data_IF_758189643770
#
_entry.id   IF_758189643770
#
_cell.length_a   1.000
_cell.length_b   1.000
_cell.length_c   1.000
_cell.angle_alpha   90.00
_cell.angle_beta   90.00
_cell.angle_gamma   90.00
#
_symmetry.space_group_name_H-M   'P 1'
#
loop_
_entity.id
_entity.type
_entity.pdbx_description
1 polymer ?
#
# COMPACT_ATOMS: atom_id res chain seq x y z
N UNK A 1 -12.35 -6.43 -24.57
CA UNK A 1 -12.63 -6.55 -25.67
C UNK A 1 -12.59 -5.02 -26.41
N UNK A 2 -12.81 -3.62 -26.21
CA UNK A 2 -12.89 -2.66 -26.60
C UNK A 2 -11.50 -1.80 -26.63
N UNK A 3 -10.54 -2.45 -25.72
CA UNK A 3 -9.61 -1.64 -25.69
C UNK A 3 -8.42 -2.91 -26.41
N UNK A 4 -8.65 -3.76 -27.22
CA UNK A 4 -8.17 -5.13 -27.63
C UNK A 4 -7.14 -5.29 -27.00
N UNK A 5 -6.96 -5.27 -25.58
CA UNK A 5 -6.22 -5.76 -24.45
C UNK A 5 -5.95 -7.22 -24.67
N UNK A 6 -4.72 -8.16 -24.84
CA UNK A 6 -4.98 -9.30 -25.04
C UNK A 6 -3.51 -9.98 -23.77
N UNK A 7 -3.88 -9.22 -22.96
CA UNK A 7 -3.02 -9.87 -21.48
C UNK A 7 -4.14 -10.89 -20.73
N UNK A 8 -3.80 -10.54 -19.45
CA UNK A 8 -5.12 -11.28 -18.08
C UNK A 8 -5.77 -10.25 -17.24
N UNK A 9 -6.61 -10.68 -17.01
CA UNK A 9 -7.56 -9.39 -16.37
C UNK A 9 -7.27 -10.38 -14.90
N UNK A 10 -7.13 -9.80 -13.94
CA UNK A 10 -6.98 -10.42 -12.62
C UNK A 10 -7.47 -9.10 -11.97
N UNK A 11 -8.68 -9.78 -10.90
CA UNK A 11 -9.18 -9.05 -10.20
C UNK A 11 -8.70 -8.01 -8.96
N UNK A 12 -8.71 -7.41 -8.07
CA UNK A 12 -8.44 -6.84 -7.01
C UNK A 12 -8.86 -8.04 -5.33
N UNK A 13 -7.91 -8.12 -4.37
CA UNK A 13 -8.36 -8.85 -3.92
C UNK A 13 -9.93 -8.97 -2.98
N UNK A 14 -10.54 -9.62 -2.98
CA UNK A 14 -12.03 -9.75 -2.99
C UNK A 14 -13.33 -8.89 -3.39
N UNK A 15 -12.71 -8.57 -4.78
CA UNK A 15 -13.15 -7.61 -5.53
C UNK A 15 -14.69 -7.94 -6.66
N UNK A 16 -14.83 -9.52 -6.63
CA UNK A 16 -15.56 -10.58 -7.63
C UNK A 16 -16.93 -10.66 -6.20
N UNK A 17 -18.03 -10.43 -6.47
CA UNK A 17 -19.53 -10.37 -6.06
C UNK A 17 -20.69 -11.54 -6.81
N UNK A 18 -20.11 -11.53 -8.19
CA UNK A 18 -20.54 -12.73 -8.86
C UNK A 18 -20.11 -13.21 -10.13
N UNK A 19 -20.42 -14.17 -9.94
CA UNK A 19 -19.76 -15.55 -10.95
C UNK A 19 -19.60 -15.36 -12.58
N UNK A 20 -21.11 -14.45 -12.76
CA UNK A 20 -22.07 -14.39 -14.37
C UNK A 20 -20.93 -13.07 -14.76
N UNK A 21 -21.41 -12.22 -14.14
CA UNK A 21 -20.57 -10.63 -14.43
C UNK A 21 -19.24 -10.89 -14.43
N UNK A 22 -18.89 -11.64 -13.58
CA UNK A 22 -17.20 -11.75 -14.07
C UNK A 22 -16.65 -12.71 -15.20
N UNK A 23 -17.21 -13.83 -15.12
CA UNK A 23 -17.19 -14.79 -16.30
C UNK A 23 -17.60 -13.83 -17.55
N UNK A 24 -18.41 -13.28 -18.36
CA UNK A 24 -18.88 -12.30 -18.93
C UNK A 24 -18.14 -10.91 -19.34
N UNK A 25 -17.64 -10.75 -18.20
CA UNK A 25 -17.07 -9.02 -18.47
C UNK A 25 -15.15 -9.30 -18.68
N UNK A 26 -15.01 -10.50 -19.08
CA UNK A 26 -13.80 -10.74 -19.19
C UNK A 26 -12.45 -10.81 -18.16
N UNK A 27 -12.97 -10.52 -17.03
CA UNK A 27 -11.95 -11.23 -15.77
C UNK A 27 -11.97 -12.80 -16.10
N UNK A 28 -10.06 -12.66 -16.08
CA UNK A 28 -9.39 -14.27 -16.43
C UNK A 28 -8.97 -15.06 -14.98
N UNK A 29 -9.11 -14.07 -13.72
CA UNK A 29 -8.43 -14.29 -12.45
C UNK A 29 -9.38 -13.73 -11.20
N UNK A 30 -9.58 -14.28 -10.73
CA UNK A 30 -10.03 -13.67 -9.12
C UNK A 30 -9.30 -14.29 -8.29
N UNK A 31 -8.74 -12.84 -7.42
CA UNK A 31 -7.50 -12.50 -6.21
C UNK A 31 -9.03 -12.77 -5.22
N UNK A 32 -8.99 -13.85 -4.49
CA UNK A 32 -9.57 -13.87 -3.08
C UNK A 32 -8.94 -14.13 -1.66
N UNK A 33 -8.90 -13.91 -0.67
CA UNK A 33 -8.62 -14.55 1.12
C UNK A 33 -9.30 -15.33 1.49
N UNK A 34 -10.51 -15.66 0.91
CA UNK A 34 -10.83 -16.77 1.28
C UNK A 34 -10.35 -18.38 0.82
N UNK A 35 -10.59 -19.23 1.77
CA UNK A 35 -9.44 -20.48 1.79
C UNK A 35 -10.56 -21.71 1.23
N UNK A 36 -11.70 -21.44 0.72
CA UNK A 36 -12.70 -22.45 0.35
C UNK A 36 -13.26 -21.96 -0.52
N UNK A 37 -13.23 -23.08 -1.80
CA UNK A 37 -13.33 -22.87 -3.16
C UNK A 37 -14.68 -22.57 -3.31
N UNK A 38 -15.57 -23.28 -2.43
CA UNK A 38 -17.28 -22.62 -2.89
C UNK A 38 -17.90 -21.58 -2.45
N UNK A 39 -16.89 -20.89 -1.42
CA UNK A 39 -16.68 -19.38 -0.87
C UNK A 39 -16.27 -18.03 -2.45
N UNK A 40 -15.49 -18.73 -3.40
CA UNK A 40 -14.58 -17.83 -4.44
C UNK A 40 -15.67 -18.52 -5.71
N UNK A 41 -15.88 -16.83 -6.34
CA UNK A 41 -16.47 -16.69 -7.00
C UNK A 41 -16.26 -17.68 -8.30
N UNK A 42 -15.12 -17.69 -8.93
CA UNK A 42 -14.49 -18.09 -10.39
C UNK A 42 -13.92 -19.64 -9.66
N UNK A 43 -14.50 -19.79 -8.55
CA UNK A 43 -14.35 -21.70 -8.53
C UNK A 43 -15.35 -22.56 -8.10
N UNK A 44 -15.67 -23.03 -7.28
CA UNK A 44 -17.15 -24.29 -7.44
C UNK A 44 -18.20 -23.26 -7.82
N UNK A 45 -18.97 -21.89 -7.91
CA UNK A 45 -20.02 -21.27 -8.48
C UNK A 45 -20.09 -20.99 -9.50
N UNK A 46 -18.94 -20.78 -9.99
CA UNK A 46 -18.72 -20.84 -11.54
C UNK A 46 -18.60 -22.47 -12.39
N UNK A 47 -17.87 -23.28 -11.63
CA UNK A 47 -18.42 -25.08 -12.16
C UNK A 47 -19.30 -25.18 -11.77
N UNK A 48 -20.16 -24.55 -10.75
CA UNK A 48 -21.45 -25.05 -11.24
C UNK A 48 -22.48 -24.15 -12.53
N UNK A 49 -21.99 -23.31 -12.40
CA UNK A 49 -23.01 -22.57 -13.42
C UNK A 49 -22.43 -22.65 -15.20
N UNK A 50 -21.27 -23.32 -15.23
CA UNK A 50 -20.99 -23.71 -16.38
C UNK A 50 -22.25 -25.16 -16.54
N UNK A 51 -21.81 -25.62 -15.60
CA UNK A 51 -22.51 -27.30 -15.39
C UNK A 51 -24.53 -27.08 -15.43
N UNK A 52 -24.87 -26.63 -14.91
CA UNK A 52 -26.22 -26.06 -15.34
C UNK A 52 -26.65 -25.02 -16.02
N UNK A 53 -25.49 -24.83 -17.39
CA UNK A 53 -25.95 -24.19 -18.78
C UNK A 53 -26.46 -22.39 -18.43
N UNK A 54 -25.99 -22.32 -17.28
CA UNK A 54 -26.27 -20.89 -16.99
C UNK A 54 -25.16 -20.07 -17.92
N UNK A 55 -23.73 -20.09 -17.84
CA UNK A 55 -22.22 -20.02 -18.26
C UNK A 55 -21.92 -20.79 -19.14
N UNK A 56 -21.73 -20.19 -20.72
CA UNK A 56 -21.19 -21.29 -21.77
C UNK A 56 -19.20 -21.52 -21.39
N UNK A 57 -19.36 -22.61 -21.26
CA UNK A 57 -17.84 -23.31 -21.21
C UNK A 57 -16.58 -22.59 -21.84
N UNK A 58 -17.24 -22.09 -22.91
CA UNK A 58 -16.19 -21.22 -24.11
C UNK A 58 -15.77 -20.28 -23.06
N UNK A 59 -16.20 -19.41 -22.31
CA UNK A 59 -15.79 -17.95 -21.52
C UNK A 59 -14.28 -18.76 -20.60
N UNK A 60 -14.47 -20.12 -20.19
CA UNK A 60 -13.64 -20.54 -19.26
C UNK A 60 -12.84 -21.17 -19.57
N UNK A 61 -13.37 -21.39 -21.48
CA UNK A 61 -11.44 -21.86 -22.09
C UNK A 61 -10.78 -20.57 -22.16
N UNK A 62 -11.64 -19.23 -22.86
CA UNK A 62 -11.36 -18.26 -22.97
C UNK A 62 -10.11 -17.88 -22.02
N UNK A 63 -10.39 -17.86 -20.81
CA UNK A 63 -9.48 -16.85 -19.64
C UNK A 63 -8.35 -18.37 -19.70
N UNK A 64 -8.92 -19.61 -19.40
CA UNK A 64 -7.52 -20.53 -19.47
C UNK A 64 -6.21 -20.10 -20.79
N UNK A 65 -6.96 -19.58 -22.24
CA UNK A 65 -6.14 -19.50 -23.11
C UNK A 65 -5.30 -18.19 -22.95
N UNK A 66 -6.30 -16.95 -22.17
CA UNK A 66 -5.70 -15.78 -21.51
C UNK A 66 -4.26 -16.53 -20.72
N UNK A 67 -4.56 -16.75 -19.66
CA UNK A 67 -4.04 -17.16 -18.75
C UNK A 67 -2.35 -18.26 -19.47
N UNK A 68 -2.17 -19.28 -20.32
CA UNK A 68 -1.36 -19.78 -20.98
C UNK A 68 -0.62 -19.00 -22.09
N UNK A 69 -1.44 -18.43 -22.92
CA UNK A 69 -0.71 -17.42 -23.83
C UNK A 69 0.14 -16.36 -22.84
N UNK A 70 -0.11 -15.80 -21.56
CA UNK A 70 0.76 -15.02 -20.48
C UNK A 70 1.88 -16.12 -20.42
N UNK A 71 1.65 -17.10 -19.69
CA UNK A 71 2.85 -17.90 -19.39
C UNK A 71 3.86 -18.00 -20.42
N UNK A 72 3.40 -18.53 -21.42
CA UNK A 72 4.17 -19.16 -22.37
C UNK A 72 5.09 -17.62 -23.38
N UNK A 73 4.63 -16.71 -23.39
CA UNK A 73 4.92 -15.20 -23.34
C UNK A 73 6.27 -15.07 -22.08
N UNK A 74 5.84 -14.95 -21.46
CA UNK A 74 7.15 -15.05 -20.05
C UNK A 74 7.97 -16.46 -19.59
N UNK A 75 7.91 -17.01 -20.62
CA UNK A 75 8.66 -18.61 -20.73
C UNK A 75 8.45 -19.16 -19.34
N UNK A 76 7.40 -19.32 -18.90
CA UNK A 76 7.61 -20.20 -17.68
C UNK A 76 6.71 -21.40 -18.22
N UNK A 77 6.05 -21.55 -19.04
CA UNK A 77 6.08 -23.17 -19.79
C UNK A 77 6.20 -23.49 -21.27
N UNK A 78 6.05 -24.30 -21.80
CA UNK A 78 6.52 -24.44 -22.86
C UNK A 78 8.05 -25.27 -23.46
N UNK A 79 8.63 -25.06 -24.55
CA UNK A 79 9.92 -25.36 -25.04
C UNK A 79 10.89 -24.19 -24.95
N UNK A 80 10.28 -23.00 -24.62
CA UNK A 80 11.51 -21.81 -24.34
C UNK A 80 11.43 -22.00 -22.48
N UNK A 81 11.10 -22.49 -21.94
CA UNK A 81 11.20 -22.07 -20.23
C UNK A 81 12.06 -22.07 -19.77
N UNK A 82 12.41 -20.99 -19.28
CA UNK A 82 13.31 -20.44 -18.10
C UNK A 82 13.44 -20.58 -17.03
N UNK A 83 14.31 -21.58 -16.65
CA UNK A 83 14.80 -21.47 -15.05
C UNK A 83 14.90 -19.74 -14.61
N UNK A 84 14.02 -19.28 -13.77
CA UNK A 84 14.74 -17.95 -13.27
C UNK A 84 15.28 -18.20 -12.56
N UNK A 85 16.29 -17.59 -11.77
CA UNK A 85 17.18 -17.25 -10.65
C UNK A 85 16.38 -16.13 -10.03
N UNK A 86 16.72 -16.45 -8.00
CA UNK A 86 15.83 -15.17 -7.30
C UNK A 86 16.90 -14.38 -7.61
N UNK A 87 15.97 -12.81 -7.58
CA UNK A 87 16.81 -11.95 -7.67
C UNK A 87 17.30 -11.37 -6.14
N UNK A 88 18.03 -10.59 -6.53
CA UNK A 88 18.81 -9.99 -4.78
C UNK A 88 17.78 -8.48 -4.59
N UNK A 89 17.62 -8.23 -3.48
CA UNK A 89 16.80 -7.42 -2.59
C UNK A 89 18.02 -6.73 -1.13
N UNK A 90 17.37 -5.67 -1.46
CA UNK A 90 18.39 -4.68 -0.20
C UNK A 90 19.78 -4.19 -0.30
N UNK A 91 20.31 -4.57 -1.71
CA UNK A 91 21.74 -4.37 -2.77
C UNK A 91 21.79 -2.12 -2.30
N UNK A 92 23.02 -1.86 -2.35
CA UNK A 92 23.42 -0.76 -2.32
C UNK A 92 22.74 -0.38 -3.27
N UNK A 93 22.52 -0.56 -4.75
CA UNK A 93 22.20 0.17 -5.75
C UNK A 93 20.56 0.10 -5.42
N UNK A 94 20.20 -0.78 -4.79
CA UNK A 94 18.27 -0.60 -4.27
C UNK A 94 18.01 0.20 -3.43
N UNK A 95 19.40 0.50 -2.35
CA UNK A 95 18.89 1.56 -0.94
C UNK A 95 19.31 3.08 -1.85
N UNK A 96 20.17 2.88 -2.69
CA UNK A 96 20.78 4.06 -3.29
C UNK A 96 19.18 4.82 -4.23
N UNK A 97 18.98 3.72 -5.16
CA UNK A 97 17.71 4.25 -5.66
C UNK A 97 16.26 4.83 -4.81
N UNK A 98 16.01 3.75 -3.61
CA UNK A 98 14.75 4.21 -2.67
C UNK A 98 15.17 5.35 -2.30
N UNK A 99 16.16 6.01 -1.76
CA UNK A 99 16.93 7.53 -1.34
C UNK A 99 16.65 8.25 -2.74
N UNK A 100 17.33 8.26 -3.72
CA UNK A 100 16.84 9.11 -4.93
C UNK A 100 15.32 9.84 -5.34
N UNK A 101 14.75 8.28 -5.15
CA UNK A 101 13.27 8.70 -5.38
C UNK A 101 12.66 8.89 -4.33
N UNK A 102 12.98 8.80 -3.00
CA UNK A 102 12.73 9.64 -1.63
C UNK A 102 13.01 11.39 -1.82
N UNK A 103 14.04 11.80 -2.09
CA UNK A 103 14.36 13.24 -2.88
C UNK A 103 14.11 13.38 -3.74
N UNK A 104 13.72 13.07 -4.82
CA UNK A 104 12.52 13.40 -5.88
C UNK A 104 11.30 13.69 -5.18
N UNK A 105 10.67 13.16 -4.48
CA UNK A 105 9.32 13.23 -4.29
C UNK A 105 9.02 14.09 -3.14
N UNK A 106 10.22 14.69 -3.12
CA UNK A 106 10.24 15.97 -1.84
C UNK A 106 9.53 17.36 -2.72
N UNK A 107 8.52 18.34 -2.51
CA UNK A 107 7.74 19.30 -3.36
C UNK A 107 8.33 20.50 -2.59
N UNK A 108 8.71 21.15 -2.56
CA UNK A 108 9.18 22.87 -2.15
C UNK A 108 8.06 23.50 -2.41
N UNK A 109 7.23 23.64 -1.49
CA UNK A 109 6.03 24.93 -2.14
C UNK A 109 6.15 25.94 -1.62
N UNK A 110 7.11 26.61 -0.76
CA UNK A 110 7.59 28.16 -0.49
C UNK A 110 8.92 27.85 0.33
N UNK A 111 9.79 28.97 -0.19
CA UNK A 111 10.89 29.27 0.42
C UNK A 111 11.14 30.36 0.00
N UNK A 112 10.72 31.07 0.62
CA UNK A 112 10.73 33.27 1.04
C UNK A 112 12.10 33.11 2.11
N UNK A 113 12.55 34.22 2.01
CA UNK A 113 13.72 34.35 2.61
C UNK A 113 14.80 32.99 2.73
N UNK A 114 15.15 32.42 1.93
CA UNK A 114 15.77 31.37 1.92
C UNK A 114 16.49 30.54 2.75
N UNK A 115 15.16 29.89 3.89
CA UNK A 115 15.51 29.64 5.09
C UNK A 115 16.04 27.92 4.70
N UNK A 116 15.96 27.64 3.87
CA UNK A 116 16.12 25.83 3.15
C UNK A 116 17.22 26.18 2.37
N UNK A 117 18.06 25.38 2.25
CA UNK A 117 18.85 24.51 3.34
C UNK A 117 18.85 25.15 4.35
N UNK A 118 19.05 24.18 5.95
CA UNK A 118 19.35 24.69 6.68
C UNK A 118 20.66 24.67 6.90
N UNK A 119 21.31 25.76 7.60
CA UNK A 119 22.74 25.48 8.29
C UNK A 119 22.99 24.94 9.28
N UNK A 120 24.00 23.98 9.18
CA UNK A 120 24.00 22.89 9.93
C UNK A 120 25.43 23.76 11.11
N UNK A 121 25.25 24.79 11.68
CA UNK A 121 26.21 25.57 12.42
C UNK A 121 26.16 25.70 13.49
N UNK A 122 27.22 25.39 14.35
CA UNK A 122 27.68 25.06 15.43
C UNK A 122 26.45 26.62 16.47
N UNK A 123 25.89 25.88 17.36
CA UNK A 123 25.25 26.35 17.89
C UNK A 123 23.59 27.07 17.11
N UNK A 124 23.48 26.76 16.34
CA UNK A 124 22.03 26.12 15.79
C UNK A 124 21.02 25.44 16.53
N UNK A 125 19.63 25.90 16.51
CA UNK A 125 18.67 25.30 17.21
C UNK A 125 17.56 24.90 16.22
N UNK A 126 17.23 23.60 16.17
CA UNK A 126 15.81 22.72 15.22
C UNK A 126 14.55 22.66 16.23
N UNK A 127 14.07 22.89 15.98
CA UNK A 127 12.69 22.36 16.66
C UNK A 127 12.15 21.70 16.02
N UNK A 128 11.65 19.85 16.17
CA UNK A 128 10.88 19.21 15.41
C UNK A 128 9.89 19.33 16.06
N UNK A 129 8.62 19.43 15.18
CA UNK A 129 7.44 19.12 16.13
C UNK A 129 6.14 18.39 15.49
N UNK A 130 5.30 17.82 15.78
CA UNK A 130 4.48 17.16 15.26
C UNK A 130 4.87 15.82 15.79
N UNK A 131 3.91 14.53 16.55
CA UNK A 131 4.12 13.15 16.43
C UNK A 131 4.38 12.12 15.40
N UNK A 132 4.49 12.30 14.33
CA UNK A 132 4.40 11.82 13.42
C UNK A 132 6.23 11.89 12.98
N UNK A 133 6.61 13.10 13.14
CA UNK A 133 7.76 13.18 13.59
C UNK A 133 9.27 11.84 14.09
N UNK A 134 8.22 11.53 15.04
CA UNK A 134 9.35 10.52 15.84
C UNK A 134 8.31 8.97 15.39
N UNK A 135 7.59 8.76 14.53
CA UNK A 135 6.55 7.76 14.77
C UNK A 135 7.43 7.14 13.25
N UNK A 136 7.49 6.06 13.16
CA UNK A 136 7.88 5.03 12.28
C UNK A 136 6.65 4.81 11.70
N UNK A 137 7.54 5.30 10.10
CA UNK A 137 6.24 5.00 8.86
C UNK A 137 7.07 4.25 7.48
N UNK A 138 7.21 3.19 7.49
CA UNK A 138 8.05 1.96 6.38
C UNK A 138 7.24 1.97 5.90
N UNK A 139 6.03 1.58 6.31
CA UNK A 139 4.89 1.33 5.45
C UNK A 139 3.47 1.69 5.24
N UNK A 140 2.36 2.25 4.71
CA UNK A 140 1.03 2.66 4.71
C UNK A 140 0.28 1.51 5.57
N UNK A 141 0.53 0.36 6.03
CA UNK A 141 -0.40 -0.64 6.68
C UNK A 141 -1.05 -1.43 5.80
N UNK A 142 -1.99 -2.54 6.18
CA UNK A 142 -2.84 -3.03 4.97
C UNK A 142 -1.98 -4.41 4.35
N UNK A 143 -2.21 -4.57 2.96
CA UNK A 143 -1.41 -5.24 2.14
C UNK A 143 -0.13 -4.76 1.88
N UNK A 144 0.30 -3.47 2.38
CA UNK A 144 1.53 -2.98 2.07
C UNK A 144 2.39 -3.38 3.23
N UNK A 145 1.58 -3.84 4.40
CA UNK A 145 2.53 -3.98 5.91
C UNK A 145 3.47 -5.13 5.76
N UNK A 146 4.81 -4.85 5.36
CA UNK A 146 6.22 -5.69 5.40
C UNK A 146 6.51 -5.29 6.72
N UNK A 147 7.88 -6.67 6.78
CA UNK A 147 8.98 -6.22 8.09
C UNK A 147 9.65 -6.01 7.36
N UNK A 148 10.19 -4.50 7.77
CA UNK A 148 10.77 -3.79 7.66
C UNK A 148 12.37 -4.34 8.15
N UNK A 149 13.65 -4.28 7.41
CA UNK A 149 14.91 -4.63 8.00
C UNK A 149 15.68 -3.66 8.83
N UNK A 150 15.48 -2.37 8.67
CA UNK A 150 15.27 -1.01 9.90
C UNK A 150 14.61 -0.04 9.47
N UNK A 151 14.10 0.69 10.31
CA UNK A 151 13.07 1.96 10.49
C UNK A 151 14.11 2.93 10.55
N UNK A 152 13.51 4.35 10.10
CA UNK A 152 13.89 5.51 10.64
C UNK A 152 13.36 6.30 10.62
N UNK A 153 12.78 7.18 11.66
CA UNK A 153 11.85 8.02 11.81
C UNK A 153 12.71 9.47 11.34
N UNK A 154 11.95 10.26 10.74
CA UNK A 154 12.30 11.91 10.30
C UNK A 154 13.24 12.18 11.66
N UNK A 155 12.30 12.23 12.93
CA UNK A 155 13.56 12.75 13.91
C UNK A 155 14.91 12.34 14.31
N UNK A 156 14.76 10.59 14.22
CA UNK A 156 16.18 10.11 13.82
C UNK A 156 16.61 10.77 13.05
N UNK A 157 16.03 10.61 11.51
CA UNK A 157 16.94 10.84 10.46
C UNK A 157 17.79 12.87 10.84
N UNK A 158 16.96 13.23 10.89
CA UNK A 158 17.00 14.89 11.58
C UNK A 158 18.41 14.85 12.19
N UNK A 159 18.45 14.41 13.34
CA UNK A 159 19.27 14.03 14.95
C UNK A 159 20.51 13.45 14.07
N UNK A 160 20.57 12.45 13.59
CA UNK A 160 22.03 12.08 12.84
C UNK A 160 21.97 12.82 11.95
N UNK A 161 21.97 13.19 10.43
CA UNK A 161 22.23 14.26 9.82
C UNK A 161 22.92 15.35 10.56
N UNK A 162 22.73 16.24 11.42
CA UNK A 162 22.86 17.35 12.19
C UNK A 162 24.14 17.14 13.07
N UNK A 163 24.09 15.93 13.81
CA UNK A 163 25.15 15.63 14.87
C UNK A 163 24.82 16.16 16.21
N UNK A 164 26.47 16.57 16.99
CA UNK A 164 26.03 16.97 18.19
C UNK A 164 26.57 18.35 18.04
N UNK A 165 26.58 18.94 16.98
CA UNK A 165 26.48 20.18 16.88
C UNK A 165 25.42 21.23 16.76
N UNK A 166 24.32 20.64 16.78
CA UNK A 166 23.22 21.29 16.67
C UNK A 166 21.87 20.78 17.15
N UNK A 167 21.43 21.50 18.31
CA UNK A 167 20.66 21.12 19.76
C UNK A 167 18.89 20.78 18.49
N UNK A 168 18.85 19.84 18.64
CA UNK A 168 17.26 19.46 18.15
C UNK A 168 16.12 19.06 19.20
N UNK A 169 15.22 19.92 19.41
CA UNK A 169 14.40 19.05 20.46
C UNK A 169 13.54 19.08 19.52
N UNK A 170 12.43 18.27 20.47
CA UNK A 170 11.38 17.43 20.02
C UNK A 170 10.03 18.08 20.79
N UNK A 171 8.97 18.05 20.04
CA UNK A 171 7.68 18.14 20.78
C UNK A 171 6.28 17.61 19.68
N UNK A 172 5.77 16.40 21.00
CA UNK A 172 4.73 15.64 19.93
C UNK A 172 3.47 16.56 19.38
N UNK A 173 2.94 17.75 19.96
CA UNK A 173 2.02 19.02 19.29
C UNK A 173 0.49 18.20 19.55
N UNK A 174 0.37 16.82 19.33
CA UNK A 174 -0.84 15.97 19.18
C UNK A 174 -0.28 14.36 19.58
N UNK A 175 -1.55 13.66 20.35
CA UNK A 175 -1.32 12.56 20.14
C UNK A 175 -2.15 11.49 19.01
N UNK A 176 -1.26 10.46 18.55
CA UNK A 176 -1.55 9.01 17.79
C UNK A 176 -2.53 8.59 18.04
N UNK A 177 -3.60 8.49 18.09
CA UNK A 177 -4.37 7.14 18.63
C UNK A 177 -3.82 5.83 18.51
N UNK A 178 -3.72 4.95 19.51
CA UNK A 178 -3.22 3.48 19.19
C UNK A 178 -3.57 2.45 17.88
N UNK A 179 -2.79 1.86 17.22
CA UNK A 179 -3.18 1.35 15.94
C UNK A 179 -4.11 0.53 16.30
N UNK A 180 -4.70 0.15 17.23
CA UNK A 180 -5.42 -1.17 17.90
C UNK A 180 -7.20 -0.44 17.45
N UNK A 181 -7.30 0.85 17.91
CA UNK A 181 -8.54 1.46 17.33
C UNK A 181 -8.81 1.77 15.71
N UNK A 182 -7.93 2.09 15.11
CA UNK A 182 -7.36 1.61 14.04
C UNK A 182 -7.57 0.09 12.85
N UNK A 183 -7.31 -0.51 13.93
CA UNK A 183 -7.48 -1.93 12.70
C UNK A 183 -8.66 -2.63 13.03
N UNK A 184 -9.72 -1.81 13.28
CA UNK A 184 -11.49 -2.80 13.21
C UNK A 184 -11.93 -1.65 12.15
N UNK A 185 -10.97 -0.99 10.83
CA UNK A 185 -11.51 -0.38 10.06
C UNK A 185 -11.62 -2.46 9.10
N UNK A 186 -12.63 -3.20 8.83
CA UNK A 186 -12.85 -3.97 8.04
C UNK A 186 -12.95 -3.33 6.58
N UNK A 187 -11.93 -3.39 5.84
CA UNK A 187 -11.55 -2.98 4.55
C UNK A 187 -12.98 -3.49 3.58
N UNK A 188 -13.33 -5.06 3.96
CA UNK A 188 -13.79 -5.67 3.36
C UNK A 188 -15.29 -5.21 3.56
N UNK A 189 -15.53 -5.02 4.52
CA UNK A 189 -17.00 -4.34 4.59
C UNK A 189 -17.16 -2.89 4.14
N UNK A 190 -16.13 -1.99 3.69
CA UNK A 190 -16.62 -0.97 3.16
C UNK A 190 -16.23 -0.87 1.68
N UNK A 191 -16.37 -2.04 0.90
CA UNK A 191 -16.83 -2.50 -0.35
C UNK A 191 -17.66 -2.48 -0.70
N UNK A 192 -18.74 -2.93 0.16
CA UNK A 192 -20.09 -3.33 0.22
C UNK A 192 -21.02 -2.32 0.35
N UNK A 193 -20.55 -0.96 1.26
CA UNK A 193 -21.41 0.23 1.87
C UNK A 193 -21.45 0.91 0.64
N UNK A 194 -23.32 0.95 -0.11
CA UNK A 194 -23.18 1.79 -1.17
C UNK A 194 -23.12 3.13 -0.91
N UNK A 195 -22.92 4.30 -1.55
CA UNK A 195 -22.35 5.72 -1.56
C UNK A 195 -23.69 6.19 -1.06
N UNK A 196 -24.49 5.62 -0.07
CA UNK A 196 -25.35 6.55 0.51
C UNK A 196 -24.54 6.81 2.22
N UNK A 197 -23.91 6.87 2.77
CA UNK A 197 -23.63 6.73 4.35
C UNK A 197 -21.93 7.59 4.25
N UNK A 198 -21.71 8.30 2.85
CA UNK A 198 -20.10 8.91 3.20
C UNK A 198 -20.06 10.46 4.12
N UNK A 199 -20.89 10.40 4.20
CA UNK A 199 -21.15 11.72 5.56
C UNK A 199 -20.88 11.69 6.58
N UNK A 200 -20.48 10.45 7.23
CA UNK A 200 -19.29 10.73 8.31
C UNK A 200 -18.22 10.64 8.33
N UNK A 201 -17.85 11.98 8.50
CA UNK A 201 -16.64 12.79 8.93
C UNK A 201 -15.49 11.64 9.15
N UNK A 202 -14.57 11.38 8.36
CA UNK A 202 -13.42 11.04 8.92
C UNK A 202 -12.28 12.17 9.31
N UNK A 203 -13.16 12.72 11.04
CA UNK A 203 -12.14 13.21 11.77
C UNK A 203 -11.44 12.41 12.23
N UNK A 204 -9.98 12.30 11.58
CA UNK A 204 -8.92 12.89 12.34
C UNK A 204 -8.49 13.22 13.30
N UNK A 205 -8.97 13.91 14.47
CA UNK A 205 -9.21 14.60 15.57
C UNK A 205 -8.63 13.93 16.36
N UNK A 206 -6.87 15.02 16.03
CA UNK A 206 -5.88 14.68 17.05
C UNK A 206 -6.51 15.11 18.21
N UNK A 207 -6.67 14.51 19.45
CA UNK A 207 -7.27 15.02 20.80
C UNK A 207 -6.42 16.15 21.36
N UNK A 208 -6.47 16.95 21.59
CA UNK A 208 -5.64 18.28 22.32
C UNK A 208 -4.69 17.46 23.23
N UNK A 209 -3.59 17.94 23.64
CA UNK A 209 -2.91 17.14 24.59
C UNK A 209 -3.52 17.81 25.97
N UNK A 210 -3.72 16.82 27.10
CA UNK A 210 -3.93 17.03 28.17
C UNK A 210 -2.61 18.01 29.19
N UNK A 211 -3.58 18.63 30.26
CA UNK A 211 -2.72 19.44 30.84
C UNK A 211 -1.38 19.14 31.48
N UNK A 212 -1.06 17.93 31.71
CA UNK A 212 0.03 17.01 32.53
C UNK A 212 0.75 17.22 30.90
N UNK A 213 0.48 16.76 29.99
CA UNK A 213 1.40 16.90 28.58
C UNK A 213 1.85 18.45 27.93
N UNK A 214 0.97 19.26 28.11
CA UNK A 214 1.15 20.45 27.77
C UNK A 214 1.82 21.13 29.18
N UNK A 215 2.09 20.92 30.15
CA UNK A 215 3.02 20.97 31.49
C UNK A 215 4.56 20.54 30.96
N UNK A 216 4.76 19.38 30.43
CA UNK A 216 5.80 18.89 30.47
C UNK A 216 6.57 19.31 28.82
N UNK A 217 5.58 20.32 28.11
CA UNK A 217 6.72 20.77 26.70
C UNK A 217 6.85 22.80 27.16
N UNK A 218 6.42 22.74 28.50
CA UNK A 218 6.97 24.25 29.10
C UNK A 218 8.20 24.17 29.68
#
# INVERSE_FOLDING_TARGET
>A
KDWAFDGVVISDWGAVHDSKLAAESGLDLEMDVKYQFDEQYMAEPLLKAVKDGVIEESLVDEKVRNILRMMLRLKMIGPERKHRKTGAYNTEEHRRAVLDVARESMILLKNEDQVLPLQAESGCKVAVIGANAAAIHSNGGGSAEIKALYEISPLMGIKKLLGGNVKVSYAPGYVIPDKKEASEINWQAASTETAENTEKESTVSGRPLDEKQQEALA
#
